data_IF_009510232587
#
_entry.id   IF_009510232587
#
_cell.length_a   1.000
_cell.length_b   1.000
_cell.length_c   1.000
_cell.angle_alpha   90.00
_cell.angle_beta   90.00
_cell.angle_gamma   90.00
#
_symmetry.space_group_name_H-M   'P 1'
#
loop_
_entity.id
_entity.type
_entity.pdbx_description
1 polymer ?
#
# COMPACT_ATOMS: atom_id res chain seq x y z
N UNK A 1 -5.56 11.72 -22.76
CA UNK A 1 -5.57 11.82 -21.36
C UNK A 1 -4.42 10.86 -20.90
N UNK A 2 -4.02 10.58 -19.91
CA UNK A 2 -3.15 9.68 -19.00
C UNK A 2 -4.31 8.77 -18.21
N UNK A 3 -4.25 7.55 -18.06
CA UNK A 3 -4.51 7.11 -16.91
C UNK A 3 -4.27 6.95 -15.57
N UNK A 4 -2.82 7.34 -15.09
CA UNK A 4 -2.56 7.32 -13.92
C UNK A 4 -1.21 8.01 -14.17
N UNK A 5 -0.34 8.35 -13.22
CA UNK A 5 0.73 8.78 -12.92
C UNK A 5 1.59 7.71 -11.67
N UNK A 6 2.94 6.88 -12.11
CA UNK A 6 3.06 6.16 -10.70
C UNK A 6 4.04 7.21 -9.98
N UNK A 7 4.02 7.88 -8.92
CA UNK A 7 4.93 8.37 -8.67
C UNK A 7 5.89 7.56 -7.25
N UNK A 8 5.68 6.36 -6.98
CA UNK A 8 6.59 5.31 -6.49
C UNK A 8 6.61 4.14 -6.88
N UNK A 9 7.41 3.65 -7.56
CA UNK A 9 7.56 2.23 -8.24
C UNK A 9 6.74 0.98 -6.88
N UNK A 10 6.07 0.61 -8.19
CA UNK A 10 5.92 -1.15 -7.09
C UNK A 10 6.36 -1.68 -7.06
N UNK A 11 6.50 -2.21 -5.67
CA UNK A 11 7.45 -3.04 -5.29
C UNK A 11 6.89 -4.55 -4.68
N UNK A 12 7.18 -5.63 -5.24
CA UNK A 12 6.79 -6.70 -4.72
C UNK A 12 7.08 -6.93 -3.62
N UNK A 13 5.72 -7.75 -2.72
CA UNK A 13 5.92 -8.32 -1.73
C UNK A 13 6.92 -9.47 -1.12
N UNK A 14 8.06 -9.06 -0.42
CA UNK A 14 8.68 -10.21 0.14
C UNK A 14 9.05 -9.92 1.62
N UNK A 15 7.77 -10.64 2.12
CA UNK A 15 7.82 -11.07 3.98
C UNK A 15 8.80 -11.63 4.10
N UNK A 16 9.31 -12.17 5.38
CA UNK A 16 10.15 -12.74 5.89
C UNK A 16 9.47 -13.74 6.95
N UNK A 17 8.59 -13.61 7.99
CA UNK A 17 7.82 -13.99 8.83
C UNK A 17 6.47 -13.63 8.61
N UNK A 18 5.81 -14.91 9.07
CA UNK A 18 4.01 -14.42 9.38
C UNK A 18 3.54 -14.29 8.04
N UNK A 19 1.73 -14.06 7.85
CA UNK A 19 1.27 -13.61 6.73
C UNK A 19 1.36 -12.45 7.07
N UNK A 20 1.08 -11.06 6.42
CA UNK A 20 1.22 -10.39 5.88
C UNK A 20 -0.37 -10.27 4.90
N UNK A 21 -0.81 -8.66 5.47
CA UNK A 21 -1.71 -8.13 4.79
C UNK A 21 -1.14 -6.98 3.97
N UNK A 22 -1.23 -7.43 2.16
CA UNK A 22 -1.04 -6.04 1.10
C UNK A 22 -2.37 -5.83 1.02
N UNK A 23 -2.53 -4.27 1.11
CA UNK A 23 -3.96 -2.99 1.18
C UNK A 23 -3.70 -2.63 -0.14
N UNK A 24 -4.83 -2.77 -1.06
CA UNK A 24 -4.73 -1.71 -2.07
C UNK A 24 -6.11 -0.66 -1.85
N UNK A 25 -5.54 0.24 -1.61
CA UNK A 25 -6.67 1.41 -1.06
C UNK A 25 -7.00 2.29 -2.11
N UNK A 26 -8.19 2.42 -2.71
CA UNK A 26 -8.81 4.04 -3.99
C UNK A 26 -8.90 5.00 -3.03
N UNK A 27 -8.69 6.33 -3.56
CA UNK A 27 -9.04 7.39 -3.19
C UNK A 27 -9.34 8.42 -4.16
N UNK A 28 -10.44 9.35 -3.90
CA UNK A 28 -11.06 10.30 -4.98
C UNK A 28 -10.01 11.28 -4.69
N UNK A 29 -9.41 12.11 -5.36
CA UNK A 29 -8.44 13.45 -5.72
C UNK A 29 -9.51 14.34 -5.96
N UNK A 30 -9.90 15.56 -5.22
CA UNK A 30 -9.92 16.78 -5.41
C UNK A 30 -9.92 17.22 -6.84
N UNK A 31 -8.63 16.94 -7.11
CA UNK A 31 -8.18 17.40 -8.61
C UNK A 31 -6.99 16.68 -9.08
N UNK A 32 -6.21 17.21 -10.05
CA UNK A 32 -5.32 16.34 -10.61
C UNK A 32 -3.94 17.07 -10.11
N UNK A 33 -2.89 16.38 -10.33
CA UNK A 33 -1.54 16.18 -9.47
C UNK A 33 -1.67 16.86 -8.05
N UNK A 34 -2.53 16.85 -7.14
CA UNK A 34 -2.35 16.89 -5.60
C UNK A 34 -2.18 16.39 -4.33
N UNK A 35 -1.79 14.83 -4.77
CA UNK A 35 -0.85 14.19 -3.88
C UNK A 35 0.39 13.65 -4.81
N UNK A 36 1.35 14.19 -3.92
CA UNK A 36 2.90 13.66 -3.89
C UNK A 36 3.61 12.22 -2.85
N UNK A 37 4.27 11.65 -3.60
CA UNK A 37 5.12 10.55 -3.19
C UNK A 37 5.15 10.84 -1.53
N UNK A 38 5.26 9.57 -0.64
CA UNK A 38 6.03 9.51 0.84
C UNK A 38 7.81 9.67 0.09
N UNK A 39 8.53 10.61 1.00
CA UNK A 39 9.62 9.89 1.11
C UNK A 39 10.35 9.06 0.68
N UNK A 40 9.63 8.31 2.30
CA UNK A 40 10.29 7.12 2.48
C UNK A 40 8.74 6.31 2.20
N UNK A 41 9.15 4.97 2.82
CA UNK A 41 8.09 3.61 2.68
C UNK A 41 7.84 3.44 3.93
N UNK A 42 8.58 2.58 4.77
CA UNK A 42 8.98 2.40 6.30
C UNK A 42 8.05 3.38 6.54
N UNK A 43 7.27 3.22 7.84
CA UNK A 43 6.19 3.81 8.57
C UNK A 43 5.36 4.72 7.96
N UNK A 44 5.09 4.09 6.53
CA UNK A 44 3.90 5.07 5.87
C UNK A 44 2.28 4.50 7.06
N UNK A 45 1.95 5.47 6.75
CA UNK A 45 0.38 5.78 7.25
C UNK A 45 -0.52 6.43 6.63
N UNK A 46 -1.46 5.60 5.93
CA UNK A 46 -2.94 5.58 4.97
C UNK A 46 -3.70 6.96 5.49
N UNK A 47 -3.40 6.95 6.47
CA UNK A 47 -4.59 8.07 7.36
C UNK A 47 -4.42 9.33 7.48
N UNK A 48 -3.02 9.73 8.06
CA UNK A 48 -2.57 10.97 7.77
C UNK A 48 -2.13 11.01 6.09
N UNK A 49 -2.00 10.14 5.24
CA UNK A 49 -1.71 10.79 3.67
C UNK A 49 -3.13 10.94 3.18
N UNK A 50 -3.78 10.41 3.90
CA UNK A 50 -5.82 10.79 3.16
C UNK A 50 -5.91 12.21 3.56
N UNK A 51 -5.76 12.67 5.00
CA UNK A 51 -5.58 14.13 5.89
C UNK A 51 -4.88 14.85 5.52
N UNK A 52 -3.42 15.03 5.03
CA UNK A 52 -2.31 15.87 4.14
C UNK A 52 -3.10 16.10 2.87
N UNK A 53 -3.76 15.18 1.88
CA UNK A 53 -4.29 15.31 0.91
C UNK A 53 -5.43 15.44 0.43
N UNK A 54 -6.35 15.72 1.69
CA UNK A 54 -7.53 15.80 1.94
C UNK A 54 -8.14 14.85 0.37
N UNK A 55 -7.85 14.04 0.63
CA UNK A 55 -8.66 12.39 0.27
C UNK A 55 -9.97 12.15 0.54
N UNK A 56 -10.22 12.45 1.77
CA UNK A 56 -11.47 11.96 2.42
C UNK A 56 -11.12 10.70 2.95
N UNK A 57 -12.32 9.58 2.83
CA UNK A 57 -12.55 8.59 2.91
C UNK A 57 -11.94 7.46 2.08
N UNK A 58 -11.56 6.38 1.65
CA UNK A 58 -11.21 5.53 0.72
C UNK A 58 -13.17 5.31 0.24
N UNK A 59 -13.06 5.24 -1.26
CA UNK A 59 -13.70 4.99 -2.39
C UNK A 59 -13.99 3.43 -2.43
N UNK A 60 -12.78 2.47 -2.48
CA UNK A 60 -12.78 1.30 -2.49
C UNK A 60 -11.46 0.54 -1.62
N UNK A 61 -11.48 -0.49 -1.22
CA UNK A 61 -10.40 -1.06 -0.52
C UNK A 61 -11.16 -2.86 -0.64
N UNK A 62 -9.36 -3.43 -0.79
CA UNK A 62 -9.17 -4.36 -0.98
C UNK A 62 -7.83 -4.97 -0.41
N UNK A 63 -8.05 -6.09 0.53
CA UNK A 63 -6.65 -6.66 1.04
C UNK A 63 -6.67 -7.99 0.50
N UNK A 64 -5.60 -8.73 0.35
CA UNK A 64 -4.47 -9.90 -0.15
C UNK A 64 -3.55 -10.47 1.16
N UNK A 65 -4.17 -11.68 1.89
CA UNK A 65 -2.81 -12.12 2.49
C UNK A 65 -1.75 -13.10 1.62
N UNK A 66 -0.68 -12.58 2.65
CA UNK A 66 0.70 -13.84 1.29
C UNK A 66 1.87 -13.11 2.65
N UNK A 67 2.35 -14.84 2.24
CA UNK A 67 3.43 -15.70 3.11
C UNK A 67 4.44 -15.81 2.41
N UNK A 68 5.39 -15.96 2.59
CA UNK A 68 6.55 -16.52 1.86
C UNK A 68 6.39 -18.33 1.43
N UNK A 69 6.63 -18.25 0.52
CA UNK A 69 6.17 -20.18 -0.53
C UNK A 69 6.64 -21.15 0.44
N UNK A 70 7.84 -21.23 1.39
CA UNK A 70 8.01 -22.16 1.90
C UNK A 70 7.64 -21.98 3.55
N UNK A 71 6.40 -21.03 4.08
CA UNK A 71 6.12 -20.10 5.02
C UNK A 71 7.40 -20.04 5.87
N UNK A 72 6.98 -19.67 7.24
CA UNK A 72 7.81 -19.08 7.81
C UNK A 72 8.33 -20.40 8.88
N UNK A 73 7.67 -21.45 9.06
CA UNK A 73 7.60 -22.88 9.79
C UNK A 73 9.48 -23.52 9.87
N UNK A 74 9.72 -23.35 10.57
CA UNK A 74 10.94 -24.21 10.64
C UNK A 74 10.26 -25.77 10.77
N UNK A 75 11.04 -26.84 10.01
CA UNK A 75 10.75 -28.20 10.48
C UNK A 75 10.36 -28.38 11.98
N UNK A 76 8.97 -28.80 12.43
CA UNK A 76 9.03 -29.65 13.79
C UNK A 76 10.06 -30.27 13.70
N UNK A 77 11.16 -31.00 14.52
CA UNK A 77 11.32 -31.99 14.82
C UNK A 77 11.19 -32.82 16.19
#
# INVERSE_FOLDING_TARGET
>A
MGVGQEVVCYESPRPFVGIHRFVFVLFRQLGRQTAYASRWRQNFNTRDFAELYNLGLPVAALYLNYQRERGSGGRRS
#
